data_IF_984196714831
#
_entry.id   IF_984196714831
#
_cell.length_a   1.000
_cell.length_b   1.000
_cell.length_c   1.000
_cell.angle_alpha   90.00
_cell.angle_beta   90.00
_cell.angle_gamma   90.00
#
_symmetry.space_group_name_H-M   'P 1'
#
loop_
_entity.id
_entity.type
_entity.pdbx_description
1 polymer ?
#
# COMPACT_ATOMS: atom_id res chain seq x y z
N UNK A 1 -59.76 5.10 57.56
CA UNK A 1 -58.39 5.67 57.71
C UNK A 1 -57.01 4.39 57.43
N UNK A 2 -56.88 4.60 55.84
CA UNK A 2 -55.51 3.62 55.29
C UNK A 2 -54.69 4.41 54.67
N UNK A 3 -53.75 4.68 54.62
CA UNK A 3 -52.98 5.90 54.25
C UNK A 3 -52.17 4.73 53.09
N UNK A 4 -51.98 4.77 51.64
CA UNK A 4 -51.46 4.11 51.17
C UNK A 4 -50.34 4.93 50.44
N UNK A 5 -49.40 4.18 50.42
CA UNK A 5 -47.89 4.97 50.68
C UNK A 5 -47.59 4.62 48.99
N UNK A 6 -47.49 5.31 48.20
CA UNK A 6 -46.85 5.37 46.76
C UNK A 6 -45.23 4.95 46.46
N UNK A 7 -44.46 4.01 46.40
CA UNK A 7 -43.56 4.08 46.19
C UNK A 7 -42.69 4.54 44.65
N UNK A 8 -42.65 5.59 44.43
CA UNK A 8 -41.66 5.96 43.38
C UNK A 8 -40.02 5.27 43.22
N UNK A 9 -40.27 4.73 42.37
CA UNK A 9 -39.15 3.66 41.85
C UNK A 9 -38.36 4.70 41.05
N UNK A 10 -37.17 5.62 41.38
CA UNK A 10 -36.37 6.08 40.65
C UNK A 10 -35.24 5.53 40.37
N UNK A 11 -36.01 4.86 38.66
CA UNK A 11 -34.51 4.33 37.84
C UNK A 11 -33.16 5.20 37.45
N UNK A 12 -32.38 4.86 37.79
CA UNK A 12 -31.27 5.44 37.42
C UNK A 12 -31.21 4.97 36.33
N UNK A 13 -31.39 5.40 35.22
CA UNK A 13 -30.71 4.94 33.89
C UNK A 13 -29.22 5.38 33.60
N UNK A 14 -28.48 4.60 33.82
CA UNK A 14 -26.89 4.97 33.59
C UNK A 14 -26.69 5.08 32.24
N UNK A 15 -26.75 6.18 31.53
CA UNK A 15 -26.21 5.78 30.33
C UNK A 15 -24.51 6.26 29.97
N UNK A 16 -24.20 4.76 30.07
CA UNK A 16 -22.67 4.48 30.06
C UNK A 16 -22.23 5.12 28.73
N UNK A 17 -21.57 6.78 29.02
CA UNK A 17 -20.82 7.23 28.00
C UNK A 17 -19.43 6.73 27.73
N UNK A 18 -19.56 5.64 26.57
CA UNK A 18 -18.36 4.53 25.62
C UNK A 18 -17.68 5.98 25.26
N UNK A 19 -16.60 7.01 26.25
CA UNK A 19 -16.10 7.44 25.53
C UNK A 19 -15.34 6.75 24.29
N UNK A 20 -15.53 7.50 23.05
CA UNK A 20 -14.51 6.56 22.25
C UNK A 20 -13.44 7.62 22.73
N UNK A 21 -12.25 6.96 23.20
CA UNK A 21 -11.07 7.45 23.02
C UNK A 21 -10.30 7.77 21.90
N UNK A 22 -10.30 8.68 21.48
CA UNK A 22 -9.48 9.58 20.86
C UNK A 22 -7.89 8.51 20.92
N UNK A 23 -7.39 8.22 19.66
CA UNK A 23 -5.84 7.17 20.30
C UNK A 23 -5.01 9.12 19.75
N UNK A 24 -5.15 9.94 20.22
CA UNK A 24 -4.27 11.30 20.33
C UNK A 24 -3.39 10.96 20.87
N UNK A 25 -2.48 10.16 21.27
CA UNK A 25 -1.44 9.91 21.79
C UNK A 25 -0.46 8.76 19.92
N UNK A 26 0.83 9.87 20.15
CA UNK A 26 1.94 9.73 19.37
C UNK A 26 2.42 8.55 19.65
N UNK A 27 2.33 7.55 18.89
CA UNK A 27 2.90 5.93 18.84
C UNK A 27 4.56 6.05 18.62
N UNK A 28 5.56 6.51 19.21
CA UNK A 28 6.83 6.83 18.74
C UNK A 28 7.23 5.31 17.93
N UNK A 29 6.91 4.00 18.66
CA UNK A 29 7.42 3.15 18.49
C UNK A 29 7.23 2.42 16.94
N UNK A 30 5.77 2.56 16.90
CA UNK A 30 5.17 2.60 15.41
C UNK A 30 6.04 3.48 14.42
N UNK A 31 6.05 4.76 14.72
CA UNK A 31 6.58 5.71 13.84
C UNK A 31 8.28 5.40 13.48
N UNK A 32 8.99 5.25 14.55
CA UNK A 32 10.03 4.91 14.60
C UNK A 32 10.39 2.83 13.15
N UNK A 33 9.16 2.09 13.95
CA UNK A 33 9.12 0.82 13.27
C UNK A 33 8.70 1.48 11.03
N UNK A 34 8.22 2.22 10.67
CA UNK A 34 7.85 2.68 9.54
C UNK A 34 8.95 3.15 9.14
N UNK A 35 10.02 4.13 9.81
CA UNK A 35 10.82 5.11 9.59
C UNK A 35 10.09 6.60 9.00
N UNK A 36 8.94 6.85 10.02
CA UNK A 36 8.37 8.05 9.74
C UNK A 36 9.92 9.25 10.64
N UNK A 37 9.49 10.31 9.85
CA UNK A 37 9.84 11.41 10.53
C UNK A 37 8.56 12.27 11.55
N UNK A 38 8.97 13.47 11.85
CA UNK A 38 7.90 13.78 12.94
C UNK A 38 6.62 14.58 12.49
N UNK A 39 6.45 14.38 11.16
CA UNK A 39 5.00 14.21 10.84
C UNK A 39 4.66 13.43 9.95
N UNK A 40 5.30 11.95 10.65
CA UNK A 40 4.36 11.00 10.17
C UNK A 40 4.76 10.43 8.53
N UNK A 41 5.93 11.34 7.97
CA UNK A 41 6.10 10.62 6.89
C UNK A 41 7.44 10.48 6.27
N UNK A 42 7.79 10.17 5.13
CA UNK A 42 9.21 9.34 4.61
C UNK A 42 9.31 9.72 3.11
N UNK A 43 10.26 9.88 2.63
CA UNK A 43 10.49 9.91 1.22
C UNK A 43 10.67 8.29 0.81
N UNK A 44 10.22 8.22 -0.58
CA UNK A 44 9.84 7.06 -1.59
C UNK A 44 10.07 7.58 -2.87
N UNK A 45 10.52 6.65 -4.03
CA UNK A 45 9.78 6.84 -5.39
C UNK A 45 9.27 6.32 -5.80
N UNK A 46 8.62 7.45 -6.73
CA UNK A 46 7.25 7.22 -7.27
C UNK A 46 7.99 6.55 -8.70
N UNK A 47 7.06 5.11 -8.93
CA UNK A 47 7.77 4.70 -10.54
C UNK A 47 6.31 4.56 -11.77
N UNK A 48 5.92 5.25 -12.34
CA UNK A 48 5.11 4.89 -13.18
C UNK A 48 5.17 4.08 -14.49
N UNK A 49 4.98 2.80 -14.17
CA UNK A 49 4.89 1.71 -15.53
C UNK A 49 4.19 2.23 -16.66
N UNK A 50 4.57 2.61 -17.87
CA UNK A 50 3.72 2.91 -19.27
C UNK A 50 4.28 1.49 -20.14
N UNK A 51 3.06 1.30 -21.27
CA UNK A 51 3.49 0.79 -22.77
C UNK A 51 4.59 0.69 -23.05
N UNK A 52 5.52 -0.21 -23.11
CA UNK A 52 6.47 -0.23 -23.96
C UNK A 52 6.64 -0.43 -25.19
N UNK A 53 7.82 0.23 -25.98
CA UNK A 53 8.00 -0.16 -27.42
C UNK A 53 7.83 -1.94 -27.66
N UNK A 54 7.96 -2.55 -27.15
CA UNK A 54 7.98 -4.06 -27.53
C UNK A 54 6.26 -4.65 -26.79
N UNK A 55 5.56 -3.96 -26.08
CA UNK A 55 4.35 -4.40 -25.76
C UNK A 55 3.18 -5.17 -26.78
N UNK A 56 3.06 -4.72 -28.32
CA UNK A 56 2.44 -5.71 -28.91
C UNK A 56 2.92 -7.05 -29.62
N UNK A 57 4.14 -7.01 -29.72
CA UNK A 57 5.31 -8.03 -29.83
C UNK A 57 5.08 -8.98 -29.19
N UNK A 58 5.18 -8.96 -28.09
CA UNK A 58 5.42 -10.42 -27.03
C UNK A 58 3.58 -10.41 -26.97
N UNK A 59 3.30 -11.62 -26.87
CA UNK A 59 1.97 -12.87 -27.08
C UNK A 59 2.19 -13.82 -26.88
N UNK A 60 1.31 -14.50 -26.83
CA UNK A 60 0.90 -16.15 -26.42
C UNK A 60 1.41 -16.05 -24.77
N UNK A 61 2.45 -17.33 -24.94
CA UNK A 61 3.19 -18.08 -23.78
C UNK A 61 4.30 -17.32 -23.33
N UNK A 62 5.33 -16.47 -24.40
CA UNK A 62 6.20 -15.50 -23.99
C UNK A 62 5.49 -14.60 -23.12
N UNK A 63 4.82 -13.76 -23.34
CA UNK A 63 3.99 -12.76 -22.63
C UNK A 63 3.39 -13.50 -21.05
N UNK A 64 3.05 -14.34 -20.77
CA UNK A 64 2.20 -15.49 -20.26
C UNK A 64 3.55 -15.29 -19.34
N UNK A 65 4.79 -15.98 -19.14
CA UNK A 65 5.96 -15.87 -18.63
C UNK A 65 6.15 -14.67 -18.40
N UNK A 66 6.55 -13.62 -18.92
CA UNK A 66 6.92 -12.17 -18.47
C UNK A 66 5.83 -11.57 -17.40
N UNK A 67 4.83 -11.42 -17.60
CA UNK A 67 4.41 -11.25 -16.63
C UNK A 67 4.28 -12.11 -15.53
N UNK A 68 4.30 -13.48 -15.55
CA UNK A 68 4.76 -14.45 -14.33
C UNK A 68 5.96 -14.20 -13.48
N UNK A 69 6.76 -13.87 -14.63
CA UNK A 69 8.18 -12.63 -13.55
C UNK A 69 7.85 -11.60 -13.05
N UNK A 70 7.20 -10.75 -13.78
CA UNK A 70 6.70 -9.31 -13.35
C UNK A 70 5.99 -9.41 -11.65
N UNK A 71 4.59 -10.29 -12.00
CA UNK A 71 4.03 -10.29 -10.57
C UNK A 71 5.21 -11.49 -9.23
N UNK A 72 6.20 -12.00 -9.78
CA UNK A 72 7.12 -12.65 -8.92
C UNK A 72 7.90 -11.87 -8.64
N UNK A 73 8.52 -11.19 -9.19
CA UNK A 73 9.03 -9.45 -8.88
C UNK A 73 8.50 -8.75 -7.76
N UNK A 74 7.05 -8.66 -8.37
CA UNK A 74 6.67 -7.50 -7.43
C UNK A 74 6.39 -8.12 -5.88
N UNK A 75 5.68 -9.30 -5.67
CA UNK A 75 6.01 -10.31 -4.23
C UNK A 75 7.30 -9.92 -3.46
N UNK A 76 8.11 -10.31 -4.18
CA UNK A 76 9.81 -10.65 -4.06
C UNK A 76 10.33 -9.17 -3.12
N UNK A 77 10.27 -8.17 -4.05
CA UNK A 77 10.46 -6.70 -3.73
C UNK A 77 9.22 -5.76 -2.40
N UNK A 78 8.38 -6.78 -2.72
CA UNK A 78 7.21 -6.26 -1.49
C UNK A 78 8.02 -7.32 0.02
N UNK A 79 8.18 -8.11 -0.13
CA UNK A 79 8.44 -8.97 1.29
C UNK A 79 10.02 -8.50 1.77
N UNK A 80 10.16 -7.85 0.79
CA UNK A 80 12.24 -7.52 1.14
C UNK A 80 11.85 -5.90 1.88
N UNK A 81 10.35 -5.15 1.44
CA UNK A 81 10.67 -4.17 2.01
C UNK A 81 10.69 -3.13 1.62
N UNK A 82 10.98 -3.17 0.52
CA UNK A 82 11.47 -2.41 -0.98
C UNK A 82 10.29 -1.74 -1.66
N UNK A 83 9.46 -2.46 -1.79
CA UNK A 83 8.03 -2.16 -2.33
C UNK A 83 7.26 -1.67 -1.78
N UNK A 84 6.61 -0.22 -1.16
CA UNK A 84 5.17 -0.01 -0.49
C UNK A 84 4.02 -0.51 -0.80
N UNK A 85 3.83 -0.12 -1.92
CA UNK A 85 2.59 -0.47 -2.72
C UNK A 85 2.99 -0.60 -4.35
N UNK A 86 2.11 -1.78 -4.63
CA UNK A 86 1.94 -1.67 -6.55
C UNK A 86 0.16 -1.89 -6.70
N UNK A 87 0.11 -1.70 -8.30
CA UNK A 87 -1.17 -1.67 -8.68
C UNK A 87 -1.20 -1.10 -10.18
N UNK A 88 -2.24 -1.91 -10.67
CA UNK A 88 -2.47 -1.39 -12.24
C UNK A 88 -3.15 -0.52 -12.36
N UNK A 89 -3.04 0.50 -13.44
CA UNK A 89 -4.27 1.45 -13.70
C UNK A 89 -5.09 0.44 -14.75
N UNK A 90 -6.33 1.25 -14.46
CA UNK A 90 -7.52 1.30 -15.00
C UNK A 90 -7.01 1.98 -17.07
N UNK A 91 -7.64 1.09 -18.13
CA UNK A 91 -7.39 2.02 -19.34
C UNK A 91 -7.98 3.43 -18.97
N UNK A 92 -6.93 4.43 -19.44
CA UNK A 92 -6.72 5.68 -19.94
C UNK A 92 -5.47 6.07 -21.19
N UNK A 93 -6.06 7.20 -21.32
CA UNK A 93 -5.27 7.80 -22.41
C UNK A 93 -4.05 8.15 -22.33
N UNK A 94 -2.34 7.84 -21.26
CA UNK A 94 -1.89 8.44 -21.14
C UNK A 94 -0.48 6.87 -21.13
N UNK A 95 -1.29 6.07 -21.52
CA UNK A 95 -0.55 4.64 -21.49
C UNK A 95 0.04 4.15 -20.53
N UNK A 96 -1.01 4.62 -19.02
CA UNK A 96 -0.25 4.38 -17.97
C UNK A 96 -0.59 2.88 -17.30
N UNK A 97 0.28 1.98 -17.42
CA UNK A 97 0.24 0.52 -16.71
C UNK A 97 0.08 0.11 -15.42
N UNK A 98 0.89 0.43 -14.68
CA UNK A 98 0.96 0.11 -13.27
C UNK A 98 1.85 0.92 -12.73
N UNK A 99 1.59 1.49 -10.95
CA UNK A 99 2.51 2.41 -10.31
C UNK A 99 2.93 1.19 -9.24
N UNK A 100 4.09 2.01 -8.70
CA UNK A 100 5.12 1.80 -8.19
C UNK A 100 5.03 2.34 -6.55
N UNK A 101 5.37 2.38 -6.05
CA UNK A 101 5.87 2.83 -4.67
C UNK A 101 7.50 2.09 -3.92
N UNK A 102 8.09 2.71 -4.57
CA UNK A 102 9.40 2.12 -4.20
C UNK A 102 10.18 2.66 -2.62
N UNK A 103 9.91 2.08 -1.46
CA UNK A 103 10.95 2.68 -0.08
C UNK A 103 12.37 2.63 -0.29
N UNK A 104 12.79 3.21 -0.85
CA UNK A 104 14.41 3.96 -1.19
C UNK A 104 14.49 5.19 -1.11
N UNK A 105 15.62 5.75 -0.85
CA UNK A 105 15.87 7.11 -0.70
C UNK A 105 16.25 7.82 -2.10
N UNK A 106 16.82 7.47 -2.98
CA UNK A 106 16.96 8.13 -4.41
C UNK A 106 16.56 7.12 -5.65
N UNK A 107 16.26 8.05 -6.64
CA UNK A 107 15.80 7.51 -8.39
C UNK A 107 17.10 6.47 -8.30
N UNK A 108 17.96 6.32 -7.99
CA UNK A 108 19.41 5.91 -9.08
C UNK A 108 19.44 4.50 -8.01
N UNK A 109 18.29 3.94 -6.81
CA UNK A 109 18.07 2.94 -6.09
C UNK A 109 16.73 2.20 -6.56
N UNK A 110 16.07 3.31 -6.67
CA UNK A 110 14.61 2.88 -7.37
C UNK A 110 14.64 2.19 -9.06
N UNK A 111 16.05 2.73 -9.88
CA UNK A 111 15.97 1.93 -11.05
C UNK A 111 16.54 1.51 -11.28
N UNK A 112 17.80 0.61 -10.13
CA UNK A 112 18.34 -0.95 -10.17
C UNK A 112 17.26 -1.58 -9.82
N UNK A 113 15.93 -1.22 -9.07
CA UNK A 113 14.75 -2.17 -8.96
C UNK A 113 14.11 -2.44 -9.79
N UNK A 114 13.48 -1.40 -10.07
CA UNK A 114 12.74 -1.42 -11.43
C UNK A 114 13.21 -1.92 -13.14
N UNK A 115 14.56 -1.86 -12.63
CA UNK A 115 15.24 -2.92 -14.05
C UNK A 115 15.54 -3.99 -14.03
N UNK A 116 15.14 -4.99 -13.06
CA UNK A 116 14.77 -5.85 -12.25
C UNK A 116 13.88 -6.34 -12.79
N UNK A 117 13.01 -5.97 -13.55
CA UNK A 117 11.47 -6.52 -13.78
C UNK A 117 11.30 -7.03 -14.88
N UNK A 118 11.19 -8.61 -15.05
CA UNK A 118 10.95 -9.37 -16.27
C UNK A 118 9.98 -8.63 -17.39
N UNK A 119 9.40 -7.68 -17.05
CA UNK A 119 8.37 -6.96 -18.11
C UNK A 119 8.86 -5.71 -18.17
N UNK A 120 9.84 -4.90 -17.94
CA UNK A 120 10.67 -4.35 -18.05
C UNK A 120 11.73 -4.33 -19.03
N UNK A 121 12.76 -5.50 -18.67
CA UNK A 121 13.35 -6.23 -19.44
C UNK A 121 13.01 -6.27 -20.51
N UNK A 122 12.16 -7.15 -21.27
CA UNK A 122 11.58 -7.14 -22.51
C UNK A 122 10.82 -6.32 -22.78
N UNK A 123 11.16 -5.30 -22.80
CA UNK A 123 10.31 -3.70 -23.44
C UNK A 123 9.22 -3.92 -23.26
N UNK A 124 8.30 -4.52 -22.24
CA UNK A 124 6.78 -4.55 -22.52
C UNK A 124 6.48 -3.11 -21.72
N UNK A 125 7.30 -3.17 -21.01
CA UNK A 125 6.94 -1.65 -19.91
C UNK A 125 8.11 -0.23 -20.32
N UNK A 126 7.87 0.64 -20.25
CA UNK A 126 9.30 1.30 -20.12
C UNK A 126 8.73 2.44 -18.57
N UNK A 127 9.46 3.22 -17.88
CA UNK A 127 9.20 3.71 -16.72
C UNK A 127 9.89 5.41 -16.11
N UNK A 128 8.44 5.91 -15.90
CA UNK A 128 9.37 7.30 -14.67
C UNK A 128 9.06 7.08 -13.35
N UNK A 129 10.20 7.95 -13.05
CA UNK A 129 10.99 7.65 -11.79
C UNK A 129 10.78 9.10 -10.83
N UNK A 130 10.19 9.17 -10.16
CA UNK A 130 9.80 10.64 -9.35
C UNK A 130 9.90 10.80 -7.95
N UNK A 131 11.27 10.85 -7.10
CA UNK A 131 11.43 11.55 -5.97
C UNK A 131 10.01 12.35 -5.51
N UNK A 132 9.30 11.38 -4.06
CA UNK A 132 8.13 11.72 -3.68
C UNK A 132 8.19 11.46 -2.33
N UNK A 133 7.66 12.46 -1.36
CA UNK A 133 7.31 12.50 -0.18
C UNK A 133 5.83 11.78 0.56
N UNK A 134 5.93 10.42 1.01
CA UNK A 134 4.48 10.49 1.65
C UNK A 134 4.34 10.16 2.65
N UNK A 135 3.23 9.27 3.32
CA UNK A 135 3.06 8.69 4.89
C UNK A 135 3.56 7.83 4.90
N UNK A 136 4.42 7.70 5.62
CA UNK A 136 5.26 6.21 6.05
C UNK A 136 4.41 5.30 6.87
N UNK A 137 2.75 5.28 7.16
CA UNK A 137 1.60 4.32 7.21
C UNK A 137 1.40 3.53 5.83
N UNK A 138 2.35 3.53 4.64
CA UNK A 138 2.09 2.86 3.18
C UNK A 138 2.91 1.58 3.23
N UNK A 139 3.53 1.81 4.40
CA UNK A 139 4.80 0.72 5.11
C UNK A 139 4.19 -0.73 5.39
N UNK A 140 2.78 -0.62 5.73
CA UNK A 140 1.91 -1.45 6.35
C UNK A 140 1.08 -2.38 5.29
N UNK A 141 0.74 -0.98 3.78
CA UNK A 141 0.10 -1.82 3.29
C UNK A 141 -0.08 -3.47 2.79
N UNK A 142 1.69 -3.95 2.80
CA UNK A 142 2.20 -5.00 2.00
C UNK A 142 1.42 -6.40 3.37
N UNK A 143 1.84 -6.13 4.61
CA UNK A 143 1.29 -6.63 5.62
C UNK A 143 0.23 -7.07 5.81
N UNK A 144 -1.00 -5.92 5.39
CA UNK A 144 -2.40 -5.52 5.71
C UNK A 144 -3.06 -6.36 4.47
N UNK A 145 -2.39 -6.06 3.43
CA UNK A 145 -2.60 -7.23 1.86
C UNK A 145 -2.65 -8.44 2.00
N UNK A 146 -2.07 -9.20 2.51
CA UNK A 146 -1.68 -10.40 2.78
C UNK A 146 -2.76 -11.20 3.55
N UNK A 147 -3.43 -10.31 4.32
CA UNK A 147 -4.41 -10.42 5.58
C UNK A 147 -5.59 -10.48 5.10
N UNK A 148 -6.26 -9.64 3.83
CA UNK A 148 -7.49 -9.62 2.61
C UNK A 148 -7.32 -10.39 1.38
N UNK A 149 -5.92 -10.86 1.27
CA UNK A 149 -6.10 -11.74 -0.12
C UNK A 149 -6.64 -12.95 0.31
N UNK A 150 -7.69 -13.45 -0.30
CA UNK A 150 -7.85 -14.94 -0.41
C UNK A 150 -6.58 -15.94 -1.02
N UNK A 151 -6.75 -17.17 0.12
CA UNK A 151 -6.00 -18.23 -0.50
C UNK A 151 -6.05 -18.62 -1.83
N UNK A 152 -4.76 -18.38 -2.35
CA UNK A 152 -4.60 -19.37 -4.14
C UNK A 152 -5.66 -20.55 -3.83
N UNK A 153 -6.70 -20.83 -4.35
CA UNK A 153 -7.33 -22.46 -4.62
C UNK A 153 -6.43 -23.54 -5.38
#
# INVERSE_FOLDING_TARGET
MKRALSSLMLAIVCVACIAATRVDSFDAELAKKLGADERGMKSYVLCILKTGPKDAEIQGEARKEVFAGHFANIGRLGDEGKLAVAGPFGKNDRSYRGLYIFNVATVEEAEKLVMLDPAVKAGVFVYELTPWYGSAAMMVINETHKRIEKPKS
#
